data_IF_048111538265
#
_entry.id   IF_048111538265
#
_cell.length_a   1.000
_cell.length_b   1.000
_cell.length_c   1.000
_cell.angle_alpha   90.00
_cell.angle_beta   90.00
_cell.angle_gamma   90.00
#
_symmetry.space_group_name_H-M   'P 1'
#
loop_
_entity.id
_entity.type
_entity.pdbx_description
1 polymer ?
#
# COMPACT_ATOMS: atom_id res chain seq x y z
N UNK A 1 25.87 -28.69 87.03
CA UNK A 1 25.71 -30.25 86.20
C UNK A 1 26.33 -29.79 84.26
N UNK A 2 27.29 -29.91 83.89
CA UNK A 2 27.54 -30.01 82.84
C UNK A 2 26.76 -30.85 81.93
N UNK A 3 26.40 -30.54 80.08
CA UNK A 3 25.46 -31.52 79.31
C UNK A 3 26.49 -32.48 78.87
N UNK A 4 26.41 -33.55 78.72
CA UNK A 4 26.59 -35.07 78.47
C UNK A 4 27.13 -34.80 77.11
N UNK A 5 28.15 -35.64 76.88
CA UNK A 5 28.63 -35.55 75.48
C UNK A 5 27.50 -36.27 74.70
N UNK A 6 26.77 -37.17 74.80
CA UNK A 6 25.46 -37.16 73.86
C UNK A 6 24.70 -35.88 73.53
N UNK A 7 24.16 -35.46 75.28
CA UNK A 7 22.97 -34.34 74.85
C UNK A 7 23.68 -32.92 73.69
N UNK A 8 25.10 -33.20 73.83
CA UNK A 8 25.98 -31.86 72.94
C UNK A 8 26.03 -31.99 71.66
N UNK A 9 25.98 -33.79 71.15
CA UNK A 9 25.34 -34.61 69.80
C UNK A 9 24.14 -33.76 69.06
N UNK A 10 23.38 -34.50 69.76
CA UNK A 10 21.65 -34.42 69.96
C UNK A 10 21.32 -32.78 69.57
N UNK A 11 21.98 -32.01 69.98
CA UNK A 11 21.67 -30.65 70.26
C UNK A 11 22.44 -29.62 68.94
N UNK A 12 23.55 -30.40 68.81
CA UNK A 12 24.36 -29.57 67.26
C UNK A 12 23.05 -30.22 65.97
N UNK A 13 22.84 -31.16 66.16
CA UNK A 13 22.17 -32.29 65.21
C UNK A 13 21.08 -31.26 64.86
N UNK A 14 20.31 -31.49 65.95
CA UNK A 14 18.91 -30.28 66.13
C UNK A 14 19.05 -28.76 65.00
N UNK A 15 20.79 -28.60 65.46
CA UNK A 15 20.87 -26.99 64.97
C UNK A 15 21.07 -26.90 64.07
N UNK A 16 22.17 -27.85 63.21
CA UNK A 16 22.18 -28.06 61.59
C UNK A 16 20.90 -28.54 61.09
N UNK A 17 20.44 -29.39 61.40
CA UNK A 17 18.60 -29.79 60.53
C UNK A 17 17.92 -28.26 60.42
N UNK A 18 17.90 -27.48 61.50
CA UNK A 18 16.75 -26.32 61.58
C UNK A 18 17.34 -25.54 61.41
N UNK A 19 18.61 -25.52 60.73
CA UNK A 19 19.41 -24.48 59.65
C UNK A 19 19.21 -24.75 58.31
N UNK A 20 19.18 -26.07 58.20
CA UNK A 20 19.42 -26.25 56.64
C UNK A 20 17.97 -26.08 56.20
N UNK A 21 17.02 -26.26 56.91
CA UNK A 21 15.11 -26.60 57.04
C UNK A 21 15.00 -24.54 56.38
N UNK A 22 15.45 -23.81 57.39
CA UNK A 22 15.26 -22.55 57.19
C UNK A 22 16.36 -21.66 56.38
N UNK A 23 17.50 -22.28 55.76
CA UNK A 23 18.01 -22.44 54.51
C UNK A 23 17.14 -22.23 53.53
N UNK A 24 16.64 -23.75 53.45
CA UNK A 24 15.94 -24.02 52.16
C UNK A 24 14.44 -23.24 52.03
N UNK A 25 13.41 -22.75 53.24
CA UNK A 25 12.37 -22.23 53.17
C UNK A 25 12.88 -20.82 52.73
N UNK A 26 13.93 -20.50 52.75
CA UNK A 26 14.40 -19.03 52.69
C UNK A 26 14.40 -19.00 51.08
N UNK A 27 15.44 -19.84 50.73
CA UNK A 27 16.05 -19.46 49.26
C UNK A 27 14.90 -20.37 48.50
N UNK A 28 13.75 -20.80 49.20
CA UNK A 28 12.03 -20.55 47.73
C UNK A 28 11.46 -19.38 47.98
N UNK A 29 11.17 -19.25 49.16
CA UNK A 29 10.58 -17.93 49.45
C UNK A 29 11.25 -16.71 48.42
N UNK A 30 12.57 -16.45 48.34
CA UNK A 30 13.41 -16.15 47.64
C UNK A 30 13.23 -16.09 46.25
N UNK A 31 12.84 -17.52 45.69
CA UNK A 31 13.00 -17.81 44.36
C UNK A 31 11.48 -17.24 43.52
N UNK A 32 10.43 -17.74 44.91
CA UNK A 32 9.60 -17.42 44.04
C UNK A 32 8.93 -15.58 44.17
N UNK A 33 9.54 -14.89 45.07
CA UNK A 33 9.00 -13.51 45.16
C UNK A 33 9.92 -12.44 43.56
N UNK A 34 11.33 -13.08 43.24
CA UNK A 34 12.07 -12.96 42.33
C UNK A 34 11.36 -13.22 40.86
N UNK A 35 10.68 -14.78 41.04
CA UNK A 35 9.92 -15.24 39.49
C UNK A 35 8.90 -14.08 39.29
N UNK A 36 7.85 -13.72 40.43
CA UNK A 36 6.55 -12.88 40.89
C UNK A 36 6.78 -11.17 39.94
N UNK A 37 8.21 -10.90 40.46
CA UNK A 37 8.78 -9.52 40.13
C UNK A 37 8.88 -9.37 39.17
N UNK A 38 9.74 -10.62 38.22
CA UNK A 38 9.99 -10.79 37.04
C UNK A 38 8.95 -11.07 36.16
N UNK A 39 7.93 -11.71 36.19
CA UNK A 39 6.58 -11.88 35.36
C UNK A 39 6.01 -10.89 35.22
N UNK A 40 5.66 -9.47 36.43
CA UNK A 40 5.02 -8.58 36.16
C UNK A 40 5.84 -7.21 35.72
N UNK A 41 7.22 -7.33 35.75
CA UNK A 41 8.35 -6.77 34.64
C UNK A 41 8.46 -6.98 33.14
N UNK A 42 8.28 -8.07 33.02
CA UNK A 42 7.92 -8.89 31.91
C UNK A 42 6.65 -8.62 31.04
N UNK A 43 5.58 -8.83 32.31
CA UNK A 43 4.16 -8.17 31.13
C UNK A 43 4.20 -6.64 31.22
N UNK A 44 4.37 -5.58 31.89
CA UNK A 44 4.76 -4.41 31.68
C UNK A 44 5.19 -4.26 30.86
N UNK A 45 6.42 -4.78 30.09
CA UNK A 45 7.34 -4.35 28.94
C UNK A 45 6.65 -5.01 27.35
N UNK A 46 5.99 -6.08 27.50
CA UNK A 46 5.29 -6.40 26.64
C UNK A 46 4.11 -5.70 26.28
N UNK A 47 3.55 -5.19 27.02
CA UNK A 47 2.07 -4.36 27.00
C UNK A 47 2.94 -3.17 26.37
N UNK A 48 3.90 -2.73 26.50
CA UNK A 48 4.83 -1.32 26.34
C UNK A 48 4.71 -1.62 25.14
N UNK A 49 5.59 -2.69 24.55
CA UNK A 49 6.31 -3.18 23.48
C UNK A 49 4.98 -3.25 21.97
N UNK A 50 4.05 -3.74 22.57
CA UNK A 50 2.44 -3.76 21.73
C UNK A 50 1.72 -2.67 21.33
N UNK A 51 1.73 -1.89 22.53
CA UNK A 51 1.50 -0.37 21.89
C UNK A 51 2.11 0.23 21.02
N UNK A 52 3.43 0.13 21.37
CA UNK A 52 3.96 1.17 20.34
C UNK A 52 4.25 0.14 19.18
N UNK A 53 4.09 -1.32 19.09
CA UNK A 53 4.30 -1.83 17.77
C UNK A 53 2.46 -1.56 16.98
N UNK A 54 1.65 -0.95 17.58
CA UNK A 54 0.32 -0.69 17.12
C UNK A 54 0.41 0.45 16.45
N UNK A 55 1.11 1.69 17.36
CA UNK A 55 1.29 3.06 17.15
C UNK A 55 2.01 3.25 15.51
N UNK A 56 3.23 2.37 15.51
CA UNK A 56 3.95 2.30 14.13
C UNK A 56 3.37 2.13 13.18
N UNK A 57 2.77 0.88 13.44
CA UNK A 57 1.68 0.02 12.32
C UNK A 57 1.22 1.27 11.64
N UNK A 58 0.21 1.62 12.54
CA UNK A 58 -0.98 2.71 12.10
C UNK A 58 -0.36 4.03 11.36
N UNK A 59 0.68 4.52 11.89
CA UNK A 59 1.48 5.52 11.57
C UNK A 59 1.76 5.50 10.00
N UNK A 60 2.10 3.81 9.92
CA UNK A 60 2.91 3.67 8.71
C UNK A 60 1.74 3.24 7.44
N UNK A 61 0.73 3.39 8.18
CA UNK A 61 -0.23 2.82 6.88
C UNK A 61 -0.64 4.29 6.79
N UNK A 62 -0.72 5.26 7.51
CA UNK A 62 -1.39 6.42 7.47
C UNK A 62 -0.47 7.41 6.79
N UNK A 63 0.82 7.10 6.72
CA UNK A 63 2.30 7.67 5.82
C UNK A 63 1.98 6.83 4.78
N UNK A 64 1.24 5.51 4.51
CA UNK A 64 1.66 5.23 2.96
C UNK A 64 0.26 5.50 2.35
N UNK A 65 -0.72 6.10 2.61
CA UNK A 65 -2.03 6.56 2.27
C UNK A 65 -1.91 7.82 1.91
N UNK A 66 -0.93 8.73 2.60
CA UNK A 66 -0.56 10.35 2.10
C UNK A 66 0.82 10.19 1.07
N UNK A 67 1.73 9.20 0.93
CA UNK A 67 2.47 9.40 -0.21
C UNK A 67 1.67 8.64 -1.55
N UNK A 68 0.26 7.65 -1.55
CA UNK A 68 0.12 7.45 -2.17
C UNK A 68 -1.00 8.30 -3.18
N UNK A 69 -1.27 9.24 -2.28
CA UNK A 69 -2.34 10.41 -2.19
C UNK A 69 -0.86 11.76 -2.94
N UNK A 70 -0.35 11.80 -2.61
CA UNK A 70 1.12 12.64 -3.16
C UNK A 70 1.20 12.40 -4.65
N UNK A 71 1.53 11.49 -4.75
CA UNK A 71 1.94 10.37 -6.10
C UNK A 71 0.90 10.52 -6.63
N UNK A 72 -0.46 10.36 -6.59
CA UNK A 72 -1.66 10.45 -7.37
C UNK A 72 -1.37 12.23 -8.10
N UNK A 73 -1.46 13.10 -6.93
CA UNK A 73 -1.75 14.53 -7.32
C UNK A 73 -0.43 14.80 -8.17
N UNK A 74 0.77 14.08 -8.50
CA UNK A 74 2.17 14.76 -9.14
C UNK A 74 1.46 14.02 -10.40
N UNK A 75 0.40 13.20 -10.85
CA UNK A 75 0.30 12.15 -12.43
C UNK A 75 -1.10 12.95 -12.65
N UNK A 76 -1.42 13.70 -11.45
CA UNK A 76 -2.77 14.57 -12.25
C UNK A 76 -2.99 15.16 -13.66
N UNK A 77 -1.93 15.78 -14.48
CA UNK A 77 -2.08 16.22 -15.42
C UNK A 77 -1.25 15.50 -16.41
N UNK A 78 -1.30 13.79 -16.20
CA UNK A 78 -0.50 12.89 -16.84
C UNK A 78 -2.05 11.84 -17.52
N UNK A 79 -1.76 11.01 -18.62
CA UNK A 79 -2.32 9.90 -19.06
C UNK A 79 -1.60 8.92 -19.41
N UNK A 80 -2.61 7.92 -20.27
CA UNK A 80 -1.62 7.04 -20.51
C UNK A 80 -2.37 6.58 -22.26
N UNK A 81 -1.94 6.84 -23.19
CA UNK A 81 -2.36 6.71 -24.82
C UNK A 81 -2.06 5.15 -24.77
N UNK A 82 -3.23 4.36 -24.69
CA UNK A 82 -2.93 3.29 -25.78
C UNK A 82 -3.21 2.38 -26.97
N UNK A 83 -2.96 1.70 -27.90
CA UNK A 83 -2.85 1.16 -28.96
C UNK A 83 -1.88 1.55 -29.89
N UNK A 84 -1.09 2.97 -29.97
CA UNK A 84 -0.18 3.26 -30.86
C UNK A 84 0.95 2.52 -31.07
N UNK A 85 0.86 1.86 -32.65
CA UNK A 85 2.31 1.03 -32.96
C UNK A 85 3.34 1.27 -33.32
N UNK A 86 4.30 0.39 -32.51
CA UNK A 86 6.27 0.68 -32.24
C UNK A 86 6.59 1.34 -33.22
N UNK A 87 7.08 1.92 -33.71
CA UNK A 87 8.24 1.83 -35.29
C UNK A 87 10.09 2.31 -34.45
N UNK A 88 10.74 1.90 -35.44
CA UNK A 88 11.91 1.74 -35.37
C UNK A 88 12.59 3.72 -35.58
N UNK A 89 13.27 3.93 -34.43
CA UNK A 89 13.78 5.20 -34.55
C UNK A 89 12.47 6.48 -34.56
N UNK A 90 11.36 5.68 -33.36
CA UNK A 90 10.05 6.75 -33.39
C UNK A 90 10.68 8.26 -32.75
N UNK A 91 10.22 9.18 -32.94
CA UNK A 91 9.68 10.59 -32.44
C UNK A 91 8.63 10.29 -31.51
N UNK A 92 8.29 9.89 -30.13
CA UNK A 92 6.89 9.57 -29.25
C UNK A 92 6.28 11.28 -29.41
N UNK A 93 7.21 12.47 -29.64
CA UNK A 93 6.03 13.46 -29.42
C UNK A 93 5.26 13.47 -30.60
N UNK A 94 6.10 13.38 -32.06
CA UNK A 94 4.97 13.25 -33.47
C UNK A 94 4.14 12.30 -33.33
N UNK A 95 4.31 10.99 -33.04
CA UNK A 95 3.20 9.76 -32.88
C UNK A 95 1.86 11.10 -32.12
N UNK A 96 2.03 10.89 -31.12
CA UNK A 96 1.46 11.81 -30.08
C UNK A 96 0.59 12.88 -30.91
N UNK A 97 1.28 13.75 -31.59
CA UNK A 97 0.96 15.07 -32.13
C UNK A 97 -0.26 14.23 -33.22
N UNK A 98 0.34 13.41 -33.93
CA UNK A 98 -0.30 13.04 -34.91
C UNK A 98 -1.69 12.44 -34.73
N UNK A 99 -1.99 11.37 -33.43
CA UNK A 99 -2.93 11.37 -32.99
C UNK A 99 -4.33 12.33 -32.49
N UNK A 100 -3.63 13.34 -31.65
CA UNK A 100 -3.90 14.38 -31.32
C UNK A 100 -4.99 15.22 -32.97
N UNK A 101 -4.03 15.12 -33.61
CA UNK A 101 -4.54 15.77 -34.76
C UNK A 101 -5.83 15.30 -35.63
N UNK A 102 -4.87 14.34 -35.78
CA UNK A 102 -6.05 13.51 -36.89
C UNK A 102 -7.50 12.95 -36.16
N UNK A 103 -7.45 12.31 -34.95
CA UNK A 103 -8.20 11.44 -34.11
C UNK A 103 -9.18 12.18 -33.44
N UNK A 104 -8.95 13.31 -33.10
CA UNK A 104 -9.04 13.90 -31.52
C UNK A 104 -9.52 15.51 -32.22
N UNK A 105 -8.77 16.12 -33.55
CA UNK A 105 -9.23 17.42 -34.18
C UNK A 105 -8.81 18.89 -33.03
N UNK A 106 -7.73 18.32 -32.19
CA UNK A 106 -7.01 18.99 -31.11
C UNK A 106 -5.40 19.14 -31.73
N UNK A 107 -5.17 20.49 -32.61
CA UNK A 107 -3.64 20.40 -32.69
C UNK A 107 -3.13 21.53 -31.65
N UNK A 108 -4.37 22.53 -30.95
CA UNK A 108 -4.08 23.63 -29.77
C UNK A 108 -3.44 22.45 -28.57
N UNK A 109 -3.51 21.29 -28.59
CA UNK A 109 -2.76 21.09 -27.42
C UNK A 109 -2.00 19.98 -27.56
N UNK A 110 -1.83 19.77 -28.85
CA UNK A 110 -0.10 19.65 -28.87
C UNK A 110 0.82 20.45 -28.43
N UNK A 111 0.96 21.82 -28.31
CA UNK A 111 1.48 22.76 -27.74
C UNK A 111 1.41 22.88 -25.98
N UNK A 112 0.62 22.02 -25.77
CA UNK A 112 0.78 21.92 -24.09
C UNK A 112 0.99 20.90 -23.31
N UNK A 113 2.16 19.53 -24.29
CA UNK A 113 2.79 18.45 -24.01
C UNK A 113 4.08 18.75 -23.37
N UNK A 114 4.32 18.64 -22.12
CA UNK A 114 5.15 19.15 -21.24
C UNK A 114 6.24 17.57 -21.78
N UNK A 115 6.34 16.64 -21.40
CA UNK A 115 7.02 15.36 -21.95
C UNK A 115 6.16 13.89 -21.98
N UNK A 116 6.59 13.66 -22.93
CA UNK A 116 6.28 11.82 -23.15
C UNK A 116 7.16 11.26 -23.93
N UNK A 117 7.24 9.71 -23.95
CA UNK A 117 7.73 8.82 -23.61
C UNK A 117 6.71 7.61 -23.80
N UNK A 118 7.03 6.57 -24.68
CA UNK A 118 6.51 5.14 -24.09
C UNK A 118 7.28 4.32 -22.82
N UNK A 119 6.24 3.57 -22.06
CA UNK A 119 6.56 2.65 -20.86
C UNK A 119 7.34 2.06 -21.19
N UNK A 120 8.82 1.12 -20.79
CA UNK A 120 9.15 -0.09 -21.25
C UNK A 120 8.71 -1.34 -20.56
N UNK A 121 8.11 -2.17 -21.95
CA UNK A 121 7.14 -3.64 -21.40
C UNK A 121 8.20 -3.67 -19.99
N UNK A 122 6.96 -4.48 -19.56
CA UNK A 122 7.09 -5.55 -18.77
C UNK A 122 7.72 -6.62 -19.46
N UNK A 123 8.55 -7.29 -19.06
CA UNK A 123 8.96 -8.45 -19.91
C UNK A 123 8.19 -9.37 -19.04
N UNK A 124 7.31 -10.06 -19.60
CA UNK A 124 6.50 -11.07 -19.77
C UNK A 124 6.46 -11.71 -20.42
N UNK A 125 7.39 -12.93 -20.85
CA UNK A 125 7.16 -14.15 -21.57
C UNK A 125 7.20 -13.34 -23.15
N UNK A 126 8.14 -14.05 -23.71
CA UNK A 126 8.22 -14.28 -25.24
C UNK A 126 7.17 -14.23 -25.71
N UNK A 127 6.01 -13.62 -26.05
CA UNK A 127 5.42 -13.32 -26.75
C UNK A 127 4.34 -12.63 -28.25
N UNK A 128 4.81 -13.48 -29.29
CA UNK A 128 5.31 -13.16 -30.60
C UNK A 128 3.56 -11.75 -30.98
N UNK A 129 2.66 -11.99 -29.76
CA UNK A 129 1.30 -11.17 -30.02
C UNK A 129 1.41 -9.83 -28.66
N UNK A 130 2.65 -9.23 -28.31
CA UNK A 130 2.53 -7.51 -27.57
C UNK A 130 1.87 -6.52 -27.79
N UNK A 131 0.94 -6.65 -27.06
CA UNK A 131 0.43 -5.55 -27.56
C UNK A 131 1.26 -4.11 -27.31
N UNK A 132 1.56 -2.97 -28.58
CA UNK A 132 2.31 -2.02 -28.46
C UNK A 132 2.45 -1.04 -26.56
N UNK A 133 3.40 -0.80 -26.68
CA UNK A 133 4.15 -0.39 -25.49
C UNK A 133 3.03 0.93 -25.22
N UNK A 134 2.48 1.65 -24.30
CA UNK A 134 1.87 2.08 -23.72
C UNK A 134 2.81 3.77 -23.86
N UNK A 135 2.01 4.63 -24.34
CA UNK A 135 3.05 6.07 -23.77
C UNK A 135 2.31 6.88 -22.81
N UNK A 136 3.26 7.27 -21.86
CA UNK A 136 2.52 8.16 -20.94
C UNK A 136 3.29 10.00 -21.22
N UNK A 137 1.95 10.48 -21.83
CA UNK A 137 1.83 12.14 -21.98
C UNK A 137 1.79 12.95 -20.59
N UNK A 138 2.53 13.89 -20.03
CA UNK A 138 2.25 14.56 -19.16
C UNK A 138 2.32 16.24 -19.91
N UNK A 139 0.91 17.06 -19.58
CA UNK A 139 0.61 18.09 -20.30
C UNK A 139 0.82 19.03 -19.02
N UNK A 140 1.41 20.57 -19.52
CA UNK A 140 1.81 21.39 -18.53
C UNK A 140 0.72 22.18 -17.63
N UNK A 141 -0.89 21.70 -18.38
CA UNK A 141 -1.60 22.52 -17.14
C UNK A 141 -2.72 21.06 -16.78
N UNK A 142 -3.61 21.23 -15.85
CA UNK A 142 -4.93 20.54 -16.02
C UNK A 142 -5.67 21.06 -16.77
N UNK A 143 -5.68 22.03 -17.07
CA UNK A 143 -6.65 22.18 -18.37
C UNK A 143 -6.84 21.93 -19.72
N UNK A 144 -5.40 21.80 -20.21
CA UNK A 144 -5.26 20.75 -21.41
C UNK A 144 -5.80 19.67 -21.42
N UNK A 145 -5.32 18.40 -20.14
CA UNK A 145 -5.81 17.51 -20.00
C UNK A 145 -6.99 16.98 -19.84
N UNK A 146 -7.55 18.18 -19.11
CA UNK A 146 -9.17 17.82 -19.22
C UNK A 146 -9.27 18.11 -20.74
N UNK A 147 -9.25 19.21 -21.40
CA UNK A 147 -9.47 19.59 -22.91
C UNK A 147 -9.73 18.05 -23.74
N UNK A 148 -9.02 17.59 -23.51
CA UNK A 148 -8.37 16.35 -24.76
C UNK A 148 -9.43 15.28 -23.73
N UNK A 149 -9.88 15.27 -22.66
CA UNK A 149 -10.76 14.04 -21.86
C UNK A 149 -11.75 13.96 -22.88
N UNK A 150 -12.66 15.21 -23.12
CA UNK A 150 -13.87 16.03 -23.28
C UNK A 150 -13.87 14.76 -24.97
N UNK A 151 -12.97 15.25 -25.70
CA UNK A 151 -12.64 14.42 -26.77
C UNK A 151 -12.52 12.75 -26.76
N UNK A 152 -11.95 12.56 -25.97
CA UNK A 152 -11.25 11.14 -26.01
C UNK A 152 -12.41 10.33 -26.56
N UNK A 153 -13.93 10.56 -26.30
CA UNK A 153 -15.15 9.58 -27.14
C UNK A 153 -14.78 9.30 -28.77
N UNK A 154 -14.11 10.25 -29.50
CA UNK A 154 -13.63 11.03 -30.49
C UNK A 154 -13.03 9.13 -31.07
N UNK A 155 -12.15 8.66 -29.81
CA UNK A 155 -10.57 7.42 -30.19
C UNK A 155 -11.85 6.20 -30.12
N UNK A 156 -13.55 6.31 -30.07
CA UNK A 156 -13.61 4.93 -29.64
C UNK A 156 -13.85 4.28 -31.93
N UNK A 157 -13.35 3.11 -31.94
CA UNK A 157 -13.32 2.53 -33.11
C UNK A 157 -12.02 2.67 -33.92
N UNK A 158 -11.04 3.67 -33.58
CA UNK A 158 -9.86 3.49 -34.02
C UNK A 158 -8.76 2.84 -33.75
N UNK A 159 -8.79 1.56 -32.46
CA UNK A 159 -7.88 0.92 -31.86
C UNK A 159 -7.01 2.36 -30.56
N UNK A 160 -6.96 2.93 -30.95
CA UNK A 160 -6.16 3.80 -29.54
C UNK A 160 -7.21 4.35 -28.57
N UNK A 161 -6.78 4.35 -27.20
CA UNK A 161 -7.94 4.51 -26.12
C UNK A 161 -6.91 5.65 -24.81
N UNK A 162 -7.39 6.48 -24.59
CA UNK A 162 -6.76 7.08 -23.34
C UNK A 162 -7.48 7.19 -21.91
N UNK A 163 -6.17 7.12 -21.14
CA UNK A 163 -6.68 6.53 -19.38
C UNK A 163 -6.09 7.59 -18.63
N UNK A 164 -6.68 8.32 -17.65
CA UNK A 164 -5.72 8.67 -16.36
C UNK A 164 -4.33 7.99 -15.77
N UNK A 165 -3.42 8.38 -15.83
CA UNK A 165 -2.44 7.90 -15.30
C UNK A 165 -2.54 7.31 -13.57
N UNK A 166 -2.89 6.30 -13.63
CA UNK A 166 -2.72 5.69 -11.92
C UNK A 166 -1.69 5.51 -11.13
N UNK A 167 -1.56 5.50 -9.91
CA UNK A 167 -0.54 5.00 -9.01
C UNK A 167 -0.91 3.81 -9.39
N UNK A 168 0.35 2.62 -9.05
CA UNK A 168 0.52 0.86 -8.79
C UNK A 168 -0.89 0.39 -7.81
N UNK A 169 -0.81 1.43 -6.62
CA UNK A 169 -2.24 0.84 -5.56
C UNK A 169 -3.29 1.15 -6.39
N UNK A 170 -4.14 2.57 -6.96
CA UNK A 170 -5.04 2.89 -7.30
C UNK A 170 -5.58 2.25 -8.53
N UNK A 171 -4.60 1.72 -9.23
CA UNK A 171 -4.42 0.74 -10.86
C UNK A 171 -5.06 -0.90 -9.97
N UNK A 172 -4.78 -0.98 -8.80
CA UNK A 172 -5.22 -2.50 -8.32
C UNK A 172 -6.39 -2.19 -8.14
N UNK A 173 -6.43 -0.83 -7.58
CA UNK A 173 -8.09 -1.27 -6.80
C UNK A 173 -9.16 -0.72 -7.86
N UNK A 174 -8.86 -0.36 -9.12
CA UNK A 174 -9.39 0.22 -9.85
C UNK A 174 -10.06 -1.14 -10.71
N UNK A 175 -9.15 -2.22 -11.53
CA UNK A 175 -8.94 -3.75 -11.66
C UNK A 175 -10.07 -4.24 -10.75
N UNK A 176 -9.74 -4.28 -9.28
CA UNK A 176 -10.55 -5.11 -8.27
C UNK A 176 -12.33 -4.60 -8.42
N UNK A 177 -12.54 -3.46 -8.79
CA UNK A 177 -13.43 -2.63 -8.55
C UNK A 177 -14.18 -2.91 -9.89
N UNK A 178 -13.55 -3.14 -11.17
CA UNK A 178 -14.05 -3.85 -12.67
C UNK A 178 -14.70 -5.14 -12.35
N UNK A 179 -13.67 -5.85 -11.89
CA UNK A 179 -13.82 -7.14 -11.59
C UNK A 179 -15.31 -7.58 -10.68
N UNK A 180 -15.69 -6.59 -9.51
CA UNK A 180 -16.68 -6.91 -8.73
C UNK A 180 -17.99 -5.70 -9.30
N UNK A 181 -17.83 -5.05 -10.00
CA UNK A 181 -18.96 -4.11 -10.08
C UNK A 181 -19.06 -3.74 -12.06
N UNK A 182 -18.24 -4.61 -12.89
CA UNK A 182 -18.16 -4.41 -14.32
C UNK A 182 -17.63 -2.97 -14.44
N UNK A 183 -17.45 -3.32 -15.74
CA UNK A 183 -16.65 -2.47 -16.57
C UNK A 183 -17.52 -0.89 -17.12
N UNK A 184 -18.66 -1.27 -17.37
CA UNK A 184 -19.45 0.31 -17.49
C UNK A 184 -20.39 0.55 -16.39
N UNK A 185 -19.96 0.25 -15.23
CA UNK A 185 -20.17 1.07 -14.07
C UNK A 185 -19.11 1.26 -13.03
N UNK A 186 -17.85 1.18 -13.50
CA UNK A 186 -16.37 1.41 -12.76
C UNK A 186 -15.99 2.70 -13.93
N UNK A 187 -15.35 3.62 -13.43
CA UNK A 187 -14.58 4.96 -14.13
C UNK A 187 -13.40 5.39 -13.19
N UNK A 188 -12.61 6.57 -13.50
CA UNK A 188 -11.67 7.25 -13.23
C UNK A 188 -12.02 8.60 -13.69
N UNK A 189 -12.00 9.06 -12.40
CA UNK A 189 -11.75 10.56 -12.83
C UNK A 189 -11.10 11.53 -12.13
N UNK A 190 -10.03 12.13 -12.65
CA UNK A 190 -9.02 12.76 -11.86
C UNK A 190 -8.14 11.85 -11.32
N UNK A 191 -7.77 10.44 -11.32
CA UNK A 191 -7.28 9.20 -10.78
C UNK A 191 -8.17 9.12 -8.82
N UNK A 192 -9.33 9.56 -9.01
CA UNK A 192 -10.65 8.93 -8.56
C UNK A 192 -11.09 7.75 -9.35
N UNK A 193 -11.00 6.73 -8.36
CA UNK A 193 -11.95 5.84 -8.74
C UNK A 193 -13.19 5.98 -8.22
N UNK A 194 -14.54 5.58 -8.99
CA UNK A 194 -16.08 5.83 -9.03
C UNK A 194 -16.82 4.21 -9.46
N UNK A 195 -17.34 4.03 -8.75
CA UNK A 195 -18.58 3.28 -8.72
C UNK A 195 -20.06 3.39 -9.14
N UNK A 196 -20.75 2.78 -9.99
CA UNK A 196 -22.07 2.89 -9.89
C UNK A 196 -23.06 1.92 -9.73
N UNK A 197 -23.49 1.76 -8.42
CA UNK A 197 -24.40 1.13 -7.44
C UNK A 197 -25.31 1.24 -7.55
N UNK A 198 -27.04 0.78 -7.79
CA UNK A 198 -28.25 1.19 -7.58
C UNK A 198 -28.28 2.50 -8.19
N UNK A 199 -28.44 2.50 -9.44
CA UNK A 199 -28.02 4.31 -9.69
C UNK A 199 -27.39 5.54 -9.20
N UNK A 200 -26.93 5.08 -7.61
CA UNK A 200 -25.99 5.86 -7.23
C UNK A 200 -24.46 5.98 -7.32
N UNK A 201 -23.97 6.67 -7.48
CA UNK A 201 -21.92 7.24 -8.15
C UNK A 201 -21.36 6.95 -6.53
N UNK A 202 -20.80 6.60 -6.18
CA UNK A 202 -20.12 6.11 -4.91
C UNK A 202 -18.85 5.97 -5.38
N UNK A 203 -17.38 7.04 -4.16
CA UNK A 203 -16.48 6.94 -4.32
C UNK A 203 -15.48 6.02 -3.70
N UNK A 204 -14.43 5.35 -4.47
CA UNK A 204 -14.25 3.77 -4.03
C UNK A 204 -12.21 4.54 -3.42
N UNK A 205 -11.59 4.34 -2.29
CA UNK A 205 -10.52 4.91 -1.54
C UNK A 205 -9.60 3.58 -1.38
N UNK A 206 -10.23 2.60 -1.17
CA UNK A 206 -9.86 1.53 -0.16
C UNK A 206 -10.57 0.32 -0.31
N UNK A 207 -9.77 -0.72 -0.49
CA UNK A 207 -10.56 -2.05 -0.46
C UNK A 207 -11.76 -2.21 0.11
N UNK A 208 -11.70 -1.61 1.29
CA UNK A 208 -13.01 -2.21 2.67
C UNK A 208 -14.07 -0.99 2.02
N UNK A 209 -13.48 -0.29 1.20
CA UNK A 209 -14.94 0.46 0.23
C UNK A 209 -15.78 -0.21 -0.28
N UNK A 210 -14.65 -1.07 -1.23
CA UNK A 210 -15.59 -2.41 -2.28
C UNK A 210 -16.00 -3.28 -1.59
N UNK A 211 -15.91 -3.48 -0.29
CA UNK A 211 -16.32 -4.81 0.37
C UNK A 211 -17.82 -4.18 0.95
N UNK A 212 -17.46 -3.21 1.95
CA UNK A 212 -18.94 -2.15 2.32
C UNK A 212 -19.70 -1.75 1.06
N UNK A 213 -19.90 -2.28 -0.02
CA UNK A 213 -20.25 -2.28 -0.96
C UNK A 213 -21.14 -3.27 -1.68
N UNK A 214 -20.98 -4.23 -1.22
CA UNK A 214 -21.13 -5.72 -1.69
C UNK A 214 -22.78 -5.82 -0.77
#
# INVERSE_FOLDING_TARGET
MGLSRSEKSEIIDLIKDTFSTLTADLKSTISQEINKKLDEKLKEFFGSMEKKITDLVDKNVSLHDKQNALEQYTRRNSIRLYGVPEQPNEYTVDLVKSVFINNLNLPTICNMIDRCHRLKPRRVGSSTNSKPSVIIIKFISYTAKHGLRKHAKLLKGTGFSVADDLTSIRYKLYKSAISKFGRNNTWVLDGNIFVKKNGIRQSIKSHDDLEKLM
#
